data_IF_065298544042
#
_entry.id   IF_065298544042
#
_cell.length_a   1.000
_cell.length_b   1.000
_cell.length_c   1.000
_cell.angle_alpha   90.00
_cell.angle_beta   90.00
_cell.angle_gamma   90.00
#
_symmetry.space_group_name_H-M   'P 1'
#
loop_
_entity.id
_entity.type
_entity.pdbx_description
1 polymer ?
#
# COMPACT_ATOMS: atom_id res chain seq x y z
N UNK A 1 19.48 -9.47 13.89
CA UNK A 1 19.77 -9.03 15.43
C UNK A 1 19.81 -10.66 15.70
N UNK A 2 19.24 -11.42 15.66
CA UNK A 2 19.12 -12.78 16.29
C UNK A 2 20.49 -13.21 15.80
N UNK A 3 20.05 -13.45 14.73
CA UNK A 3 21.48 -14.46 13.80
C UNK A 3 22.80 -13.93 14.24
N UNK A 4 22.91 -12.59 14.93
CA UNK A 4 24.14 -11.74 15.32
C UNK A 4 24.71 -12.07 16.84
N UNK A 5 23.69 -13.35 17.54
CA UNK A 5 24.34 -13.82 18.99
C UNK A 5 23.12 -12.51 19.63
N UNK A 6 22.48 -11.73 19.44
CA UNK A 6 21.56 -11.03 20.23
C UNK A 6 19.53 -11.49 20.49
N UNK A 7 19.59 -11.58 21.96
CA UNK A 7 18.34 -12.46 22.11
C UNK A 7 17.45 -11.34 21.96
N UNK A 8 16.37 -11.41 20.56
CA UNK A 8 15.41 -10.45 20.54
C UNK A 8 13.96 -11.10 21.07
N UNK A 9 13.19 -10.13 21.73
CA UNK A 9 11.56 -10.39 21.68
C UNK A 9 11.32 -9.27 21.26
N UNK A 10 10.21 -9.82 20.43
CA UNK A 10 9.20 -9.18 19.38
C UNK A 10 7.83 -9.15 20.61
N UNK A 11 7.38 -7.86 21.05
CA UNK A 11 6.62 -7.01 22.00
C UNK A 11 5.46 -6.67 20.23
N UNK A 12 4.19 -7.42 20.77
CA UNK A 12 3.36 -6.64 19.91
C UNK A 12 1.78 -6.64 20.98
N UNK A 13 0.92 -5.63 20.56
CA UNK A 13 0.35 -5.39 21.49
C UNK A 13 -1.22 -5.99 21.22
N UNK A 14 -1.03 -6.91 20.23
CA UNK A 14 -2.17 -7.60 19.16
C UNK A 14 -2.04 -8.58 18.42
N UNK A 15 -2.03 -10.02 18.53
CA UNK A 15 -1.85 -10.70 16.54
C UNK A 15 -2.15 -10.41 15.72
N UNK A 16 -1.61 -10.58 14.96
CA UNK A 16 -1.55 -10.64 13.35
C UNK A 16 -1.40 -11.86 12.81
N UNK A 17 -2.00 -11.64 11.53
CA UNK A 17 -1.29 -12.60 10.26
C UNK A 17 -0.25 -12.64 10.06
N UNK A 18 0.70 -14.34 9.50
CA UNK A 18 1.54 -13.99 8.90
C UNK A 18 1.37 -15.24 7.63
N UNK A 19 1.97 -14.65 6.38
CA UNK A 19 2.06 -14.93 5.19
C UNK A 19 3.73 -16.18 5.31
N UNK A 20 3.66 -17.09 5.31
CA UNK A 20 4.48 -17.92 5.06
C UNK A 20 5.46 -17.98 3.24
N UNK A 21 6.03 -17.46 2.98
CA UNK A 21 6.70 -16.83 1.37
C UNK A 21 8.15 -17.25 1.20
N UNK A 22 8.34 -18.30 0.58
CA UNK A 22 9.37 -18.42 0.00
C UNK A 22 10.39 -17.38 -0.57
N UNK A 23 11.41 -16.84 -0.33
CA UNK A 23 12.05 -15.91 -0.79
C UNK A 23 12.89 -16.25 -2.55
N UNK A 24 12.79 -17.30 -2.87
CA UNK A 24 12.86 -18.10 -3.99
C UNK A 24 11.47 -18.09 -4.83
N UNK A 25 11.60 -18.13 -6.11
CA UNK A 25 10.59 -18.58 -7.00
C UNK A 25 10.74 -19.54 -8.12
N UNK A 26 10.65 -20.83 -7.85
CA UNK A 26 10.81 -22.31 -8.61
C UNK A 26 11.03 -21.88 -9.92
N UNK A 27 9.51 -21.02 -10.53
CA UNK A 27 9.57 -20.63 -12.02
C UNK A 27 10.71 -20.31 -12.39
N UNK A 28 10.72 -19.23 -11.76
CA UNK A 28 12.58 -18.24 -11.98
C UNK A 28 13.51 -18.81 -12.48
N UNK A 29 13.80 -19.87 -11.06
CA UNK A 29 14.62 -20.92 -11.48
C UNK A 29 14.74 -21.83 -12.43
N UNK A 30 13.52 -22.52 -12.61
CA UNK A 30 13.40 -22.97 -14.13
C UNK A 30 13.48 -22.22 -15.15
N UNK A 31 13.12 -21.20 -15.55
CA UNK A 31 13.78 -20.26 -16.54
C UNK A 31 14.79 -20.02 -16.98
N UNK A 32 15.83 -19.65 -15.67
CA UNK A 32 17.29 -19.54 -15.56
C UNK A 32 17.98 -20.89 -16.38
N UNK A 33 17.68 -21.84 -15.40
CA UNK A 33 17.94 -22.96 -16.34
C UNK A 33 17.51 -23.15 -17.52
N UNK A 34 16.86 -23.02 -18.01
CA UNK A 34 16.14 -22.71 -19.72
C UNK A 34 17.42 -22.02 -20.80
N UNK A 35 17.81 -20.68 -19.67
CA UNK A 35 18.99 -19.69 -20.44
C UNK A 35 18.08 -18.62 -21.14
N UNK A 36 16.93 -18.70 -21.14
CA UNK A 36 15.94 -17.46 -21.26
C UNK A 36 16.21 -16.10 -21.03
N UNK A 37 16.06 -15.02 -21.59
CA UNK A 37 16.47 -13.92 -21.35
C UNK A 37 15.66 -13.28 -20.37
N UNK A 38 16.13 -12.66 -19.71
CA UNK A 38 15.86 -11.90 -18.43
C UNK A 38 14.88 -11.26 -18.64
N UNK A 39 14.67 -10.24 -19.37
CA UNK A 39 12.86 -9.61 -19.94
C UNK A 39 11.99 -10.34 -20.12
N UNK A 40 12.42 -11.39 -20.96
CA UNK A 40 10.97 -12.87 -21.19
C UNK A 40 10.73 -13.33 -19.64
N UNK A 41 11.96 -13.57 -18.78
CA UNK A 41 11.88 -14.23 -17.75
C UNK A 41 10.76 -13.37 -16.49
N UNK A 42 10.75 -11.59 -16.77
CA UNK A 42 10.20 -10.97 -15.46
C UNK A 42 8.88 -10.82 -16.05
N UNK A 43 8.85 -10.76 -17.33
CA UNK A 43 7.57 -10.58 -18.02
C UNK A 43 6.60 -12.00 -17.57
N UNK A 44 6.79 -13.31 -18.14
CA UNK A 44 6.55 -14.21 -17.53
C UNK A 44 5.78 -14.31 -16.06
N UNK A 45 7.57 -13.90 -15.34
CA UNK A 45 6.73 -14.17 -13.62
C UNK A 45 5.58 -13.06 -13.28
N UNK A 46 6.03 -11.68 -14.02
CA UNK A 46 5.14 -10.83 -13.35
C UNK A 46 3.61 -11.16 -13.81
N UNK A 47 3.54 -11.83 -15.10
CA UNK A 47 2.19 -12.33 -15.15
C UNK A 47 1.88 -13.13 -14.34
N UNK A 48 2.58 -14.12 -14.11
CA UNK A 48 1.98 -15.48 -13.45
C UNK A 48 2.10 -15.13 -11.33
N UNK A 49 2.75 -13.99 -10.94
CA UNK A 49 2.56 -13.26 -9.79
C UNK A 49 1.24 -12.77 -9.48
N UNK A 50 1.17 -12.10 -10.33
CA UNK A 50 -0.02 -10.64 -10.42
C UNK A 50 -1.40 -11.84 -10.53
N UNK A 51 -1.40 -12.82 -11.38
CA UNK A 51 -2.59 -13.83 -11.19
C UNK A 51 -2.82 -14.56 -9.98
N UNK A 52 -1.52 -15.18 -9.70
CA UNK A 52 -1.97 -15.77 -8.61
C UNK A 52 -2.39 -14.91 -7.57
N UNK A 53 -1.72 -13.73 -7.26
CA UNK A 53 -2.36 -12.40 -6.15
C UNK A 53 -3.50 -12.72 -6.07
N UNK A 54 -4.17 -12.41 -7.72
CA UNK A 54 -5.52 -11.90 -7.85
C UNK A 54 -6.48 -13.12 -7.41
N UNK A 55 -5.93 -14.69 -8.23
CA UNK A 55 -6.76 -15.71 -7.57
C UNK A 55 -7.03 -15.68 -6.35
N UNK A 56 -5.78 -15.31 -5.29
CA UNK A 56 -5.79 -15.48 -3.95
C UNK A 56 -6.58 -14.58 -3.33
N UNK A 57 -6.69 -13.47 -3.76
CA UNK A 57 -7.45 -12.21 -2.99
C UNK A 57 -9.11 -12.40 -3.39
N UNK A 58 -9.56 -13.12 -4.17
CA UNK A 58 -10.70 -13.60 -4.69
C UNK A 58 -11.33 -15.02 -3.79
N UNK A 59 -10.43 -15.78 -3.95
CA UNK A 59 -10.55 -16.87 -2.40
C UNK A 59 -10.94 -16.26 -1.26
N UNK A 60 -9.81 -15.22 -0.55
CA UNK A 60 -9.85 -14.52 0.82
C UNK A 60 -11.17 -14.09 0.49
N UNK A 61 -11.44 -13.05 -0.33
CA UNK A 61 -12.85 -12.35 -0.25
C UNK A 61 -14.02 -13.61 -0.16
N UNK A 62 -14.29 -14.40 -0.65
CA UNK A 62 -14.78 -15.14 -0.81
C UNK A 62 -15.00 -16.12 0.11
N UNK A 63 -13.93 -16.66 0.54
CA UNK A 63 -13.70 -17.92 2.07
C UNK A 63 -12.89 -17.69 3.06
N UNK A 64 -13.42 -15.76 3.47
CA UNK A 64 -12.28 -15.38 4.58
C UNK A 64 -11.71 -16.15 6.06
N UNK A 65 -12.92 -17.45 6.74
CA UNK A 65 -13.01 -18.15 7.53
C UNK A 65 -11.68 -19.62 6.82
N UNK A 66 -11.82 -20.20 6.11
CA UNK A 66 -10.97 -21.09 5.47
C UNK A 66 -9.46 -20.32 4.89
N UNK A 67 -9.65 -19.23 4.80
CA UNK A 67 -8.42 -17.79 4.34
C UNK A 67 -7.36 -18.32 5.73
N UNK A 68 -8.35 -17.68 6.60
CA UNK A 68 -8.06 -18.05 8.42
C UNK A 68 -6.88 -18.89 8.66
N UNK A 69 -7.90 -20.24 8.60
CA UNK A 69 -7.35 -21.05 9.07
C UNK A 69 -6.42 -22.20 7.93
N UNK A 70 -6.11 -21.72 6.81
CA UNK A 70 -4.98 -22.18 6.00
C UNK A 70 -3.52 -20.77 6.58
N UNK A 71 -3.86 -20.16 6.95
CA UNK A 71 -2.63 -19.15 7.30
C UNK A 71 -2.10 -19.86 8.16
N UNK A 72 -3.14 -19.75 9.65
CA UNK A 72 -2.89 -20.61 11.17
C UNK A 72 -2.29 -22.07 10.76
N UNK A 73 -2.56 -22.78 9.82
CA UNK A 73 -1.93 -24.21 9.76
C UNK A 73 -0.89 -24.39 9.62
N UNK A 74 -0.45 -23.05 8.35
CA UNK A 74 1.21 -22.79 7.89
C UNK A 74 2.15 -22.68 9.15
N UNK A 75 2.12 -22.38 10.01
CA UNK A 75 2.76 -22.03 11.05
C UNK A 75 2.57 -23.44 12.11
N UNK A 76 2.45 -24.03 12.34
CA UNK A 76 1.93 -25.60 12.93
C UNK A 76 3.65 -26.18 12.76
N UNK A 77 3.68 -25.96 11.86
CA UNK A 77 5.05 -26.45 11.65
C UNK A 77 6.26 -25.98 12.51
N UNK A 78 5.90 -25.12 12.74
CA UNK A 78 6.75 -23.96 13.15
C UNK A 78 6.44 -23.62 15.17
N UNK A 79 5.63 -23.48 15.40
CA UNK A 79 5.20 -23.11 17.12
C UNK A 79 3.95 -24.31 17.03
N UNK A 80 3.91 -24.87 18.46
CA UNK A 80 2.78 -25.49 19.39
C UNK A 80 1.27 -24.25 19.04
N UNK A 81 0.13 -25.10 18.90
CA UNK A 81 -1.32 -24.56 19.00
C UNK A 81 -1.37 -23.58 20.07
N UNK A 82 -0.75 -23.96 20.97
CA UNK A 82 -1.17 -22.90 21.93
C UNK A 82 -0.30 -21.19 22.01
N UNK A 83 0.88 -21.30 21.20
CA UNK A 83 1.38 -20.25 20.98
C UNK A 83 0.36 -19.30 19.53
N UNK A 84 0.29 -20.25 18.60
CA UNK A 84 -0.34 -19.92 17.92
C UNK A 84 -1.66 -18.93 17.95
N UNK A 85 -2.13 -20.01 18.85
CA UNK A 85 -4.19 -19.02 19.03
C UNK A 85 -3.42 -17.51 19.79
N UNK A 86 -2.24 -17.90 21.13
CA UNK A 86 -2.51 -16.56 21.67
C UNK A 86 -1.66 -15.61 21.19
N UNK A 87 -0.65 -15.89 20.02
CA UNK A 87 0.35 -14.83 19.44
C UNK A 87 -0.15 -14.35 18.03
N UNK A 88 -1.06 -15.41 17.17
CA UNK A 88 -0.70 -14.87 15.77
C UNK A 88 -2.29 -15.24 15.20
N UNK A 89 -3.05 -15.43 16.36
CA UNK A 89 -4.59 -15.41 15.35
C UNK A 89 -5.57 -14.48 16.62
N UNK A 90 -5.38 -13.58 15.33
CA UNK A 90 -6.40 -11.87 15.73
C UNK A 90 -7.50 -12.44 15.54
N UNK A 91 -8.72 -11.47 16.04
CA UNK A 91 -9.89 -10.93 15.72
C UNK A 91 -10.48 -11.01 14.32
N UNK A 92 -9.91 -9.84 13.86
CA UNK A 92 -10.18 -9.55 12.62
C UNK A 92 -10.32 -10.74 11.17
N UNK A 93 -10.79 -10.78 10.46
CA UNK A 93 -10.65 -11.06 9.06
C UNK A 93 -9.09 -11.31 8.13
N UNK A 94 -8.68 -11.82 7.33
CA UNK A 94 -7.42 -11.73 6.62
C UNK A 94 -7.52 -10.71 5.59
N UNK A 95 -6.56 -9.47 5.48
CA UNK A 95 -6.81 -8.34 5.00
C UNK A 95 -7.91 -7.76 5.24
N UNK A 96 -8.38 -7.53 6.32
CA UNK A 96 -8.98 -6.48 7.10
C UNK A 96 -8.48 -5.32 7.66
N UNK A 97 -6.69 -6.13 7.83
CA UNK A 97 -5.61 -5.38 8.32
C UNK A 97 -4.81 -5.78 7.10
N UNK A 98 -3.37 -5.38 7.56
CA UNK A 98 -2.21 -6.11 6.77
C UNK A 98 -1.99 -7.08 7.38
N UNK A 99 -1.61 -8.38 6.06
CA UNK A 99 -1.18 -9.71 6.68
C UNK A 99 0.23 -9.59 6.49
N UNK A 100 1.33 -9.85 7.31
CA UNK A 100 2.35 -9.61 7.18
C UNK A 100 3.06 -10.57 6.80
N UNK A 101 4.44 -10.30 5.53
CA UNK A 101 4.74 -11.51 4.88
C UNK A 101 6.15 -11.68 5.51
N UNK A 102 6.55 -13.44 5.83
CA UNK A 102 7.76 -13.48 6.23
C UNK A 102 8.27 -14.12 5.77
N UNK A 103 9.43 -13.95 4.77
CA UNK A 103 10.59 -14.68 3.86
C UNK A 103 11.18 -15.77 4.41
N UNK A 104 10.67 -16.73 4.08
CA UNK A 104 11.65 -18.23 4.60
C UNK A 104 11.05 -18.53 6.06
N UNK A 105 10.07 -18.28 6.67
CA UNK A 105 9.74 -18.11 7.27
C UNK A 105 10.67 -17.88 8.90
N UNK A 106 11.99 -16.79 7.88
CA UNK A 106 12.79 -16.82 9.57
C UNK A 106 12.36 -15.84 10.74
N UNK A 107 11.40 -15.36 10.97
CA UNK A 107 11.01 -15.15 12.11
C UNK A 107 10.71 -16.48 13.08
N UNK A 108 9.91 -17.37 12.10
CA UNK A 108 9.26 -18.89 12.84
C UNK A 108 10.49 -19.73 13.20
N UNK A 109 11.63 -19.42 12.24
CA UNK A 109 12.82 -20.28 12.88
C UNK A 109 13.30 -19.78 14.03
N UNK A 110 13.88 -18.18 14.05
CA UNK A 110 14.40 -17.58 15.03
C UNK A 110 13.52 -17.89 16.54
N UNK A 111 12.48 -17.95 16.44
CA UNK A 111 11.67 -18.26 17.79
C UNK A 111 11.80 -19.83 17.85
N UNK A 112 11.37 -20.62 17.17
CA UNK A 112 11.86 -21.98 17.24
C UNK A 112 13.47 -22.42 17.38
N UNK A 113 14.27 -21.74 17.51
CA UNK A 113 15.37 -22.00 17.88
C UNK A 113 15.97 -21.31 19.04
N UNK A 114 14.92 -20.97 19.40
CA UNK A 114 14.77 -20.41 20.99
C UNK A 114 16.00 -18.25 21.07
N UNK A 115 16.39 -17.92 19.46
CA UNK A 115 17.38 -17.00 19.19
C UNK A 115 16.23 -15.62 19.82
N UNK A 116 14.65 -16.02 19.41
CA UNK A 116 13.76 -14.75 19.32
C UNK A 116 12.77 -15.30 20.18
N UNK A 117 12.01 -14.58 21.02
CA UNK A 117 10.87 -14.61 21.70
C UNK A 117 9.67 -13.55 20.98
N UNK A 118 8.44 -14.27 21.45
CA UNK A 118 7.01 -13.44 21.04
C UNK A 118 6.57 -12.98 22.77
N UNK A 119 5.95 -11.64 22.68
CA UNK A 119 5.10 -11.26 23.99
C UNK A 119 4.18 -10.62 23.30
N UNK A 120 2.89 -10.93 23.50
CA UNK A 120 1.45 -9.86 22.97
C UNK A 120 0.60 -9.83 24.63
N UNK A 121 1.06 -8.26 24.63
CA UNK A 121 0.62 -6.81 25.53
C UNK A 121 0.67 -5.73 25.49
N UNK A 122 0.29 -5.22 26.21
CA UNK A 122 -0.04 -3.61 26.08
C UNK A 122 1.33 -2.84 27.10
N UNK A 123 1.81 -2.56 26.54
CA UNK A 123 2.79 -1.43 27.47
C UNK A 123 2.33 -0.40 28.21
N UNK A 124 2.69 -0.68 29.64
CA UNK A 124 2.33 0.16 30.55
C UNK A 124 3.15 1.41 30.50
N UNK A 125 4.36 1.34 31.01
CA UNK A 125 6.04 1.87 31.23
C UNK A 125 6.88 2.06 30.78
N UNK A 126 7.78 2.44 30.05
CA UNK A 126 9.36 2.30 30.02
C UNK A 126 9.87 2.39 31.71
N UNK A 127 10.56 1.52 31.89
CA UNK A 127 11.82 1.40 33.00
C UNK A 127 13.40 1.74 32.22
N UNK A 128 13.91 2.12 33.47
CA UNK A 128 15.07 2.37 33.40
C UNK A 128 16.14 0.88 32.43
N UNK A 129 15.54 -0.39 32.91
CA UNK A 129 15.90 -1.40 32.31
C UNK A 129 15.16 -2.43 31.46
N UNK A 130 14.10 -1.80 31.02
CA UNK A 130 13.15 -2.32 30.23
C UNK A 130 11.89 -1.92 30.09
N UNK A 131 10.85 -2.77 29.95
CA UNK A 131 9.61 -2.28 29.45
C UNK A 131 8.45 -2.94 30.47
N UNK A 132 7.98 -2.26 31.37
CA UNK A 132 6.41 -2.98 31.81
C UNK A 132 5.75 -2.79 31.20
N UNK A 133 4.67 -4.14 31.46
CA UNK A 133 3.59 -4.28 30.41
C UNK A 133 2.30 -4.83 32.00
N UNK A 134 0.98 -4.19 31.53
CA UNK A 134 -0.48 -4.22 31.84
C UNK A 134 -0.50 -5.23 32.90
N UNK A 135 -0.28 -6.28 31.84
CA UNK A 135 -0.44 -7.79 32.67
C UNK A 135 0.57 -8.57 34.12
N UNK A 136 1.32 -6.63 34.59
CA UNK A 136 2.54 -6.92 35.30
C UNK A 136 3.56 -7.67 35.19
N UNK A 137 3.69 -8.34 33.97
CA UNK A 137 4.65 -8.69 33.41
C UNK A 137 5.59 -7.51 33.45
N UNK A 138 7.35 -7.78 34.06
CA UNK A 138 8.08 -6.73 33.14
C UNK A 138 9.65 -8.15 32.04
N UNK A 139 9.72 -6.71 31.04
CA UNK A 139 10.70 -7.86 29.59
C UNK A 139 11.69 -6.58 30.29
N UNK A 140 12.92 -7.49 30.69
CA UNK A 140 14.13 -6.85 30.35
C UNK A 140 14.88 -6.64 29.03
N UNK A 141 15.42 -5.31 29.03
CA UNK A 141 15.88 -4.83 27.57
C UNK A 141 17.26 -4.20 27.78
N UNK A 142 18.33 -4.17 26.81
CA UNK A 142 19.36 -3.78 27.07
C UNK A 142 19.13 -2.65 25.91
N UNK A 143 18.11 -2.51 24.53
CA UNK A 143 17.66 -2.03 23.23
C UNK A 143 16.42 -1.73 23.10
N UNK A 144 15.82 -0.96 23.19
CA UNK A 144 14.37 -1.26 22.97
C UNK A 144 14.76 -0.56 21.53
N UNK A 145 13.82 -1.01 20.36
CA UNK A 145 13.52 -0.82 19.21
C UNK A 145 12.48 -0.26 18.98
N UNK A 146 11.75 0.83 18.84
CA UNK A 146 10.27 1.17 18.44
C UNK A 146 10.06 0.40 17.04
N UNK A 147 9.08 0.13 16.77
CA UNK A 147 8.27 -0.17 15.52
C UNK A 147 6.96 -0.32 15.41
N UNK A 148 6.48 0.81 16.06
CA UNK A 148 4.74 1.10 16.61
C UNK A 148 4.19 1.24 15.04
N UNK A 149 4.38 1.39 14.40
CA UNK A 149 3.62 1.81 13.02
C UNK A 149 3.80 3.34 12.71
N UNK A 150 2.97 3.82 11.77
CA UNK A 150 3.24 5.37 11.44
C UNK A 150 2.30 6.21 11.42
N UNK A 151 2.13 7.68 11.91
CA UNK A 151 1.09 8.68 11.59
C UNK A 151 0.93 8.72 9.93
N UNK A 152 -0.40 8.56 9.50
CA UNK A 152 -0.78 8.82 7.74
C UNK A 152 -0.60 10.02 8.05
N UNK A 153 -0.02 10.92 6.79
CA UNK A 153 0.00 12.34 6.28
C UNK A 153 -0.30 12.16 5.43
N UNK A 154 -1.17 13.21 4.45
CA UNK A 154 -1.62 13.35 3.02
C UNK A 154 -0.38 13.81 2.70
N UNK A 155 0.19 13.68 1.66
CA UNK A 155 1.23 14.44 0.92
C UNK A 155 2.16 14.72 1.79
N UNK A 156 2.60 14.41 2.75
CA UNK A 156 3.45 14.69 3.68
C UNK A 156 4.22 16.25 4.47
N UNK A 157 2.18 16.35 4.86
CA UNK A 157 2.34 17.45 5.41
C UNK A 157 2.19 19.13 4.45
N UNK A 158 2.59 19.04 3.14
CA UNK A 158 2.36 19.87 2.66
C UNK A 158 1.79 21.05 2.58
N UNK A 159 2.05 22.47 2.09
CA UNK A 159 0.70 23.07 2.40
C UNK A 159 1.06 23.38 0.89
N UNK A 160 -0.07 23.75 0.24
CA UNK A 160 -0.34 24.13 -0.76
C UNK A 160 -1.43 25.21 -0.70
N UNK A 161 -1.14 26.44 -1.97
CA UNK A 161 -1.60 27.16 -2.05
C UNK A 161 -1.67 27.52 -4.15
N UNK A 162 -3.06 28.05 -4.26
CA UNK A 162 -3.20 28.40 -5.75
C UNK A 162 -3.68 29.63 -6.18
N UNK A 163 -3.05 30.68 -6.71
CA UNK A 163 -2.95 32.05 -6.73
C UNK A 163 -2.90 32.88 -5.68
N UNK A 164 -2.46 32.28 -4.33
CA UNK A 164 -2.32 32.94 -2.96
C UNK A 164 -3.37 32.67 -2.55
N UNK A 165 -4.38 31.50 -2.59
CA UNK A 165 -5.13 31.13 -1.68
C UNK A 165 -4.95 29.80 -1.30
N UNK A 166 -4.90 29.48 -0.08
CA UNK A 166 -5.26 28.46 0.41
C UNK A 166 -5.69 27.27 0.17
N UNK A 167 -5.20 25.77 -0.05
CA UNK A 167 -6.09 24.70 -0.60
C UNK A 167 -5.92 23.03 0.78
N UNK A 168 -6.81 23.23 1.27
CA UNK A 168 -7.40 22.29 2.14
C UNK A 168 -7.63 20.96 1.60
N UNK A 169 -6.59 20.20 2.03
CA UNK A 169 -6.31 18.66 1.19
C UNK A 169 -7.48 17.90 1.50
N UNK A 170 -7.93 18.03 2.43
CA UNK A 170 -9.15 17.64 3.45
C UNK A 170 -10.25 17.53 2.31
N UNK A 171 -10.55 19.00 1.83
CA UNK A 171 -11.92 19.61 1.26
C UNK A 171 -11.84 19.42 -0.38
N UNK A 172 -10.87 18.91 -0.44
CA UNK A 172 -10.56 18.38 -2.55
C UNK A 172 -11.41 16.87 -2.23
N UNK A 173 -11.58 16.64 -3.68
CA UNK A 173 -12.04 15.24 -3.73
C UNK A 173 -11.02 14.87 -4.83
N UNK A 174 -10.60 13.03 -5.30
CA UNK A 174 -9.65 12.92 -5.76
C UNK A 174 -10.35 12.17 -7.04
N UNK A 175 -9.41 12.52 -8.04
CA UNK A 175 -10.04 12.13 -9.06
C UNK A 175 -8.95 10.47 -9.55
N UNK A 176 -9.80 9.33 -9.64
CA UNK A 176 -9.08 7.86 -9.46
C UNK A 176 -7.72 7.95 -8.44
N UNK A 177 -7.95 8.50 -7.23
CA UNK A 177 -6.77 8.91 -6.30
C UNK A 177 -5.51 8.88 -6.68
N UNK A 178 -5.65 9.67 -7.38
CA UNK A 178 -4.21 10.16 -8.38
C UNK A 178 -4.23 12.04 -8.60
N UNK A 179 -5.36 12.63 -8.84
CA UNK A 179 -5.29 14.09 -8.99
C UNK A 179 -5.85 14.53 -8.09
N UNK A 180 -6.38 16.11 -7.89
CA UNK A 180 -7.01 16.44 -6.77
C UNK A 180 -7.59 17.93 -7.43
N UNK A 181 -9.33 17.87 -6.90
CA UNK A 181 -9.91 19.11 -7.59
C UNK A 181 -8.96 20.22 -6.86
N UNK A 182 -9.37 21.48 -7.85
CA UNK A 182 -8.66 22.45 -6.95
C UNK A 182 -6.97 22.24 -7.02
N UNK A 183 -6.16 21.51 -7.49
CA UNK A 183 -4.72 21.48 -7.20
C UNK A 183 -4.19 21.18 -9.08
N UNK A 184 -4.07 22.35 -9.59
CA UNK A 184 -3.01 22.00 -10.93
C UNK A 184 -2.17 20.94 -11.07
N UNK A 185 -2.17 20.45 -12.39
CA UNK A 185 -0.84 19.92 -12.42
C UNK A 185 0.00 18.83 -11.11
N UNK A 186 -0.70 18.70 -10.28
CA UNK A 186 -0.44 17.47 -9.01
C UNK A 186 -0.84 16.55 -9.42
N UNK A 187 0.09 15.31 -10.15
CA UNK A 187 -0.13 13.97 -9.91
C UNK A 187 0.66 13.09 -8.53
N UNK A 188 -0.62 12.63 -7.47
CA UNK A 188 0.19 11.81 -6.81
C UNK A 188 0.14 10.49 -7.23
N UNK A 189 1.12 9.87 -6.78
CA UNK A 189 1.89 8.30 -7.01
C UNK A 189 1.47 8.10 -5.39
N UNK A 190 0.49 6.83 -5.33
CA UNK A 190 0.05 6.10 -3.75
C UNK A 190 0.19 4.85 -4.72
N UNK A 191 0.57 3.82 -3.87
CA UNK A 191 -0.22 2.17 -4.43
C UNK A 191 -1.11 1.34 -4.04
N UNK A 192 -1.21 0.76 -3.90
CA UNK A 192 -2.31 -0.07 -3.45
C UNK A 192 -1.83 -0.46 -1.93
N UNK A 193 -3.00 -0.63 -0.73
CA UNK A 193 -3.22 -0.73 0.17
C UNK A 193 -3.03 -1.96 0.82
N UNK A 194 -3.77 -2.55 0.19
CA UNK A 194 -4.17 -4.41 0.36
C UNK A 194 -3.45 -4.83 0.29
N UNK A 195 -3.54 -5.21 -1.34
CA UNK A 195 -3.36 -6.05 -2.48
C UNK A 195 -2.03 -6.80 -3.51
N UNK A 196 -1.58 -5.14 -3.69
CA UNK A 196 -0.69 -5.29 -4.86
C UNK A 196 0.32 -4.71 -4.49
N UNK A 197 1.59 -4.54 -4.98
CA UNK A 197 2.67 -3.64 -4.64
C UNK A 197 2.31 -2.29 -5.15
N UNK A 198 2.78 -1.46 -4.50
CA UNK A 198 2.80 -0.17 -4.64
C UNK A 198 3.22 -0.01 -6.31
N UNK A 199 4.83 -0.42 -6.97
CA UNK A 199 5.22 -0.31 -7.78
C UNK A 199 4.59 -0.50 -9.01
N UNK A 200 3.31 -1.51 -8.88
CA UNK A 200 2.11 -1.77 -9.85
C UNK A 200 1.71 -0.24 -10.49
N UNK A 201 0.99 0.29 -9.18
CA UNK A 201 0.46 1.74 -9.32
C UNK A 201 1.20 2.21 -10.15
N UNK A 202 2.34 2.71 -9.71
CA UNK A 202 3.31 4.33 -10.28
C UNK A 202 3.14 3.72 -11.39
N UNK A 203 3.51 2.59 -12.02
CA UNK A 203 3.57 2.70 -13.81
C UNK A 203 2.40 2.71 -14.43
N UNK A 204 1.35 2.21 -13.84
CA UNK A 204 -0.08 2.95 -14.25
C UNK A 204 0.05 4.37 -13.95
N UNK A 205 0.71 4.91 -13.21
CA UNK A 205 0.13 6.29 -12.47
C UNK A 205 1.30 7.41 -13.96
N UNK A 206 2.82 6.70 -13.85
CA UNK A 206 3.56 6.83 -15.12
C UNK A 206 2.81 7.34 -16.37
N UNK A 207 3.19 6.34 -16.60
CA UNK A 207 1.74 6.22 -18.23
C UNK A 207 0.87 7.05 -18.46
N UNK A 208 -0.06 7.20 -17.23
CA UNK A 208 -0.98 7.66 -17.47
C UNK A 208 -0.50 9.49 -17.45
N UNK A 209 0.79 10.23 -16.86
CA UNK A 209 0.85 11.08 -16.70
C UNK A 209 2.01 11.65 -18.15
N UNK A 210 2.43 10.47 -18.83
CA UNK A 210 3.00 10.92 -19.90
C UNK A 210 2.02 11.13 -21.10
N UNK A 211 0.45 10.78 -20.92
CA UNK A 211 -0.46 10.49 -22.20
C UNK A 211 -1.11 12.13 -21.84
N UNK A 212 -1.23 12.46 -20.17
CA UNK A 212 -1.54 13.54 -19.64
C UNK A 212 -0.81 14.88 -20.60
N UNK A 213 0.52 14.68 -20.25
CA UNK A 213 1.50 15.79 -20.74
C UNK A 213 1.78 15.47 -22.45
N UNK A 214 0.92 14.98 -22.86
CA UNK A 214 0.79 14.48 -24.63
C UNK A 214 -0.04 15.42 -25.12
N UNK A 215 -1.19 15.21 -24.38
CA UNK A 215 -2.15 16.13 -24.53
C UNK A 215 -2.37 17.66 -24.36
N UNK A 216 -1.64 17.63 -23.11
CA UNK A 216 -1.17 18.92 -22.39
C UNK A 216 -0.46 19.84 -24.18
N UNK A 217 0.26 19.04 -24.68
CA UNK A 217 1.50 19.54 -25.33
C UNK A 217 0.27 19.46 -26.83
N UNK A 218 -0.33 19.04 -27.30
CA UNK A 218 -1.52 19.13 -28.09
C UNK A 218 -2.38 19.90 -28.07
N UNK A 219 -3.07 20.22 -26.90
CA UNK A 219 -3.98 21.19 -26.54
C UNK A 219 -3.29 22.89 -26.37
N UNK A 220 -1.96 22.98 -26.03
CA UNK A 220 -1.23 23.98 -25.84
C UNK A 220 -1.82 24.78 -24.76
N UNK A 221 -1.90 23.63 -23.46
CA UNK A 221 -2.34 24.06 -21.96
C UNK A 221 -0.77 24.11 -21.38
N UNK A 222 -1.14 25.06 -20.16
CA UNK A 222 -0.22 25.45 -19.77
C UNK A 222 -0.12 24.42 -18.30
N UNK A 223 -1.43 24.04 -17.74
CA UNK A 223 -2.17 23.78 -16.46
C UNK A 223 -3.50 22.63 -17.08
N UNK A 224 -3.47 21.57 -16.09
CA UNK A 224 -4.70 21.02 -16.07
C UNK A 224 -4.96 20.70 -14.89
N UNK A 225 -6.11 20.69 -14.82
CA UNK A 225 -7.08 20.30 -13.47
C UNK A 225 -8.02 19.33 -13.73
N UNK A 226 -8.75 18.30 -12.21
CA UNK A 226 -9.65 17.67 -13.00
C UNK A 226 -10.49 18.68 -11.60
N UNK A 227 -12.25 18.78 -12.31
CA UNK A 227 -13.16 19.34 -12.21
C UNK A 227 -14.40 18.21 -11.91
N UNK A 228 -14.97 18.25 -10.49
CA UNK A 228 -15.94 17.73 -10.15
C UNK A 228 -17.48 17.57 -10.94
N UNK A 229 -18.06 17.27 -11.56
CA UNK A 229 -19.45 17.54 -12.09
C UNK A 229 -20.83 18.04 -11.64
N UNK A 230 -20.96 18.70 -11.35
CA UNK A 230 -21.65 19.97 -10.62
C UNK A 230 -23.14 18.92 -10.09
N UNK A 231 -23.21 17.95 -10.88
CA UNK A 231 -24.08 16.82 -10.97
C UNK A 231 -23.79 16.13 -9.90
N UNK A 232 -22.54 15.98 -9.79
CA UNK A 232 -22.10 15.04 -8.60
C UNK A 232 -22.03 15.21 -6.72
N UNK A 233 -22.95 15.04 -6.09
CA UNK A 233 -22.79 15.51 -4.91
C UNK A 233 -22.10 14.36 -3.95
N UNK A 234 -21.05 15.03 -3.45
CA UNK A 234 -20.14 14.13 -2.47
C UNK A 234 -21.00 14.48 -0.90
N UNK A 235 -21.47 13.19 0.08
CA UNK A 235 -21.71 13.25 0.88
C UNK A 235 -21.08 13.89 2.09
N UNK A 236 -21.24 14.66 2.46
CA UNK A 236 -19.72 15.48 3.48
C UNK A 236 -19.02 14.70 4.52
N UNK A 237 -19.32 13.09 4.74
CA UNK A 237 -18.69 12.38 5.19
C UNK A 237 -17.65 10.79 4.39
N UNK A 238 -18.02 10.99 2.85
CA UNK A 238 -17.27 10.33 1.85
C UNK A 238 -15.71 9.97 1.90
N UNK A 239 -15.46 10.29 3.58
CA UNK A 239 -14.07 9.73 3.35
C UNK A 239 -13.40 8.47 3.35
N UNK A 240 -12.72 7.78 3.13
CA UNK A 240 -12.30 6.30 2.97
C UNK A 240 -13.38 5.32 2.81
N UNK A 241 -14.43 5.50 1.60
CA UNK A 241 -15.71 4.65 1.58
C UNK A 241 -14.75 3.66 0.33
N UNK A 242 -13.89 3.95 -0.28
CA UNK A 242 -13.41 2.92 -1.03
C UNK A 242 -12.16 2.29 -0.37
N UNK A 243 -11.77 1.99 0.89
CA UNK A 243 -11.32 1.64 2.04
C UNK A 243 -11.95 0.49 2.85
N UNK A 244 -13.15 0.26 2.49
CA UNK A 244 -13.96 -0.89 3.36
C UNK A 244 -13.54 -2.05 2.01
N UNK A 245 -13.43 -3.21 3.40
CA UNK A 245 -13.50 -3.75 5.12
C UNK A 245 -11.86 -3.29 5.46
N UNK A 246 -11.00 -2.07 4.80
CA UNK A 246 -10.39 -2.16 5.78
C UNK A 246 -10.23 -1.39 7.26
N UNK A 247 -9.86 -2.33 8.08
CA UNK A 247 -10.31 -1.79 9.69
C UNK A 247 -8.71 -0.94 10.36
N UNK A 248 -7.53 -1.25 9.59
CA UNK A 248 -6.65 -1.03 10.17
C UNK A 248 -6.54 0.61 11.25
N UNK A 249 -6.15 0.72 12.63
CA UNK A 249 -6.17 1.95 13.34
C UNK A 249 -5.60 3.32 12.83
N UNK A 250 -4.48 2.94 12.28
CA UNK A 250 -3.86 4.11 11.38
C UNK A 250 -4.26 4.85 10.48
N UNK A 251 -4.87 4.04 9.62
CA UNK A 251 -6.16 4.72 8.74
C UNK A 251 -7.02 5.25 9.33
N UNK A 252 -7.71 4.64 10.10
CA UNK A 252 -8.91 5.43 10.82
C UNK A 252 -8.78 6.82 11.19
N UNK A 253 -7.76 6.63 11.56
CA UNK A 253 -7.21 8.34 12.46
C UNK A 253 -6.85 9.12 11.06
N UNK A 254 -6.49 8.30 9.83
CA UNK A 254 -6.15 9.58 9.16
C UNK A 254 -7.23 9.64 8.26
N UNK A 255 -7.96 9.50 8.03
CA UNK A 255 -9.66 9.29 7.30
C UNK A 255 -10.02 11.03 7.33
N UNK A 256 -9.77 11.60 8.46
CA UNK A 256 -10.27 13.36 8.85
C UNK A 256 -9.57 14.26 7.73
N UNK A 257 -8.34 13.82 7.88
CA UNK A 257 -7.18 14.34 6.86
C UNK A 257 -6.71 14.19 5.25
N UNK A 258 -8.04 12.88 5.14
CA UNK A 258 -7.76 13.03 3.42
C UNK A 258 -8.73 13.14 2.60
N UNK A 259 -8.22 13.41 1.66
CA UNK A 259 -9.37 13.68 0.21
C UNK A 259 -10.47 13.24 0.65
N UNK A 260 -11.62 13.91 -0.01
CA UNK A 260 -12.72 13.20 -0.15
C UNK A 260 -12.91 11.94 -1.24
N UNK A 261 -13.56 11.13 -1.09
CA UNK A 261 -13.52 10.10 -2.50
C UNK A 261 -15.39 10.39 -2.74
N UNK A 262 -15.08 10.66 -4.55
CA UNK A 262 -16.73 10.83 -5.29
C UNK A 262 -17.44 9.61 -5.14
N UNK A 263 -18.71 9.16 -5.79
CA UNK A 263 -19.55 8.45 -6.00
C UNK A 263 -18.60 7.87 -7.82
N UNK A 264 -18.71 6.57 -8.02
CA UNK A 264 -18.25 5.78 -9.57
C UNK A 264 -17.08 6.26 -9.60
N UNK A 265 -16.29 5.34 -10.12
CA UNK A 265 -14.94 4.38 -10.33
C UNK A 265 -14.10 5.83 -10.52
N UNK A 266 -14.42 6.78 -11.34
CA UNK A 266 -13.46 7.95 -10.90
C UNK A 266 -13.17 8.68 -10.25
N UNK A 267 -14.02 8.90 -8.98
CA UNK A 267 -13.76 9.54 -8.48
C UNK A 267 -13.79 8.64 -6.64
N UNK A 268 -13.07 7.00 -6.91
CA UNK A 268 -12.74 6.02 -5.44
C UNK A 268 -11.27 5.16 -6.43
N UNK A 269 -10.99 4.99 -5.58
CA UNK A 269 -9.59 4.12 -5.62
C UNK A 269 -10.21 3.03 -5.74
N UNK A 270 -8.99 2.26 -6.80
CA UNK A 270 -9.89 1.00 -7.30
C UNK A 270 -8.72 0.02 -6.57
N UNK A 271 -9.05 -1.73 -7.35
CA UNK A 271 -7.87 -2.38 -7.47
C UNK A 271 -7.12 -2.63 -8.15
N UNK A 272 -5.99 -2.89 -8.76
CA UNK A 272 -4.94 -2.89 -9.47
C UNK A 272 -5.01 -3.81 -10.74
N UNK A 273 -6.18 -4.99 -10.63
CA UNK A 273 -7.01 -5.75 -11.76
C UNK A 273 -7.86 -4.71 -12.45
N UNK A 274 -8.76 -4.07 -11.66
CA UNK A 274 -9.60 -2.66 -12.33
C UNK A 274 -8.98 -1.60 -12.76
N UNK A 275 -7.99 -1.11 -12.01
CA UNK A 275 -6.98 0.43 -13.12
C UNK A 275 -5.97 -0.23 -13.92
N UNK A 276 -5.13 -1.27 -14.13
CA UNK A 276 -5.01 -1.82 -15.41
C UNK A 276 -5.58 -2.04 -16.69
N UNK A 277 -6.78 -2.35 -16.35
CA UNK A 277 -7.42 -1.68 -17.82
C UNK A 277 -8.56 -0.62 -17.80
N UNK A 278 -8.44 -0.18 -17.26
CA UNK A 278 -9.19 1.57 -16.77
C UNK A 278 -8.57 2.58 -17.05
N UNK A 279 -7.03 2.57 -16.91
CA UNK A 279 -5.99 3.45 -16.49
C UNK A 279 -5.86 4.13 -18.03
N UNK A 280 -5.62 3.02 -19.27
CA UNK A 280 -5.10 3.31 -20.24
C UNK A 280 -6.73 3.50 -21.41
N UNK A 281 -7.81 3.65 -20.72
CA UNK A 281 -8.62 3.56 -21.55
C UNK A 281 -9.63 5.11 -20.90
N UNK A 282 -8.77 5.87 -20.11
CA UNK A 282 -9.30 6.90 -19.88
C UNK A 282 -9.27 8.28 -21.04
N UNK A 283 -10.12 8.69 -21.46
CA UNK A 283 -10.33 9.74 -22.09
C UNK A 283 -9.73 11.56 -21.95
N UNK A 284 -8.77 11.94 -22.32
CA UNK A 284 -8.26 12.78 -21.73
C UNK A 284 -8.73 14.30 -22.45
N UNK A 285 -9.41 13.68 -23.72
CA UNK A 285 -10.29 15.02 -24.20
C UNK A 285 -11.29 15.60 -23.62
N UNK A 286 -11.68 15.14 -22.32
CA UNK A 286 -13.27 15.72 -22.06
C UNK A 286 -12.91 15.63 -20.48
N UNK A 287 -14.42 16.06 -20.08
CA UNK A 287 -14.39 16.14 -18.83
C UNK A 287 -14.20 14.48 -18.25
N UNK A 288 -13.70 14.40 -16.78
CA UNK A 288 -13.34 15.75 -15.81
C UNK A 288 -12.18 16.99 -16.00
N UNK A 289 -11.40 16.37 -17.35
CA UNK A 289 -10.48 17.55 -17.31
C UNK A 289 -10.26 18.88 -17.97
N UNK A 290 -10.14 19.91 -17.08
CA UNK A 290 -9.89 21.57 -18.02
C UNK A 290 -8.68 21.96 -18.26
N UNK A 291 -8.10 22.00 -19.24
CA UNK A 291 -7.19 22.69 -20.02
C UNK A 291 -7.33 24.34 -19.81
N UNK A 292 -6.23 24.57 -19.32
CA UNK A 292 -6.12 26.18 -18.97
C UNK A 292 -4.89 26.77 -19.72
N UNK A 293 -4.97 27.97 -20.22
CA UNK A 293 -3.51 28.50 -20.51
C UNK A 293 -2.95 28.07 -21.77
N UNK A 294 -2.40 29.43 -21.87
CA UNK A 294 -1.18 28.89 -23.18
C UNK A 294 -0.07 28.21 -22.67
N UNK A 295 0.02 26.74 -23.64
CA UNK A 295 1.60 25.92 -23.13
C UNK A 295 2.76 26.98 -23.53
N UNK A 296 3.83 26.16 -22.69
CA UNK A 296 5.03 27.25 -22.89
C UNK A 296 6.00 26.35 -24.57
N UNK A 297 5.72 26.93 -25.20
CA UNK A 297 6.40 26.58 -26.77
C UNK A 297 8.10 25.75 -26.31
N UNK A 298 7.99 24.72 -26.31
CA UNK A 298 9.21 24.00 -25.83
C UNK A 298 10.21 24.62 -26.95
N UNK A 299 11.03 25.51 -26.41
CA UNK A 299 12.34 25.49 -27.04
C UNK A 299 12.99 24.80 -27.42
N UNK A 300 13.41 24.42 -28.78
CA UNK A 300 13.69 23.08 -29.43
C UNK A 300 14.38 22.03 -28.51
N UNK A 301 14.32 21.07 -28.65
CA UNK A 301 14.97 20.02 -28.12
C UNK A 301 16.91 19.82 -28.11
N UNK A 302 17.30 20.59 -27.47
CA UNK A 302 18.67 20.35 -27.57
C UNK A 302 19.25 19.00 -27.61
N UNK A 303 19.34 18.66 -28.72
CA UNK A 303 20.23 17.39 -29.01
C UNK A 303 21.23 16.85 -28.02
N UNK A 304 20.97 15.98 -27.44
CA UNK A 304 21.95 15.07 -25.82
C UNK A 304 23.47 14.74 -27.28
N UNK A 305 24.29 14.80 -26.85
CA UNK A 305 25.52 14.40 -27.67
C UNK A 305 25.56 13.72 -27.05
N UNK A 306 25.44 11.99 -28.19
CA UNK A 306 25.85 10.73 -27.80
C UNK A 306 27.28 11.01 -27.51
N UNK A 307 28.08 10.72 -26.61
CA UNK A 307 29.69 9.90 -26.28
C UNK A 307 29.53 8.81 -26.19
#
# INVERSE_FOLDING_TARGET
LAGQGAHVTMLQRSPTYFNLQENRHELADTLRDLELDPAVIHDILRKKITYDQNAYFRHVAKHPEQARQELLRALENWLPKAEIERHFSPVYSPWQQRVAVTPSADLFQAIKSGAASIVTDQIERFTPTGIALRSGQSLAADVVITATGFEITTLGDAVFSVDGRPVEIDQTSTYRGCMFTGLPNLVRSVGYLRLSSWTLRAELTADFVLRLLAQMDASGAASVEVEMPATISVPAQNKGSDLKPFTATYMMRALQQMPQSGPGPDWQFEDYWTEKESFPAIDLTGAPFVYRGPGRQRAGRRSIPTS
#
